data_IF_397480239533
#
_entry.id   IF_397480239533
#
_cell.length_a   1.000
_cell.length_b   1.000
_cell.length_c   1.000
_cell.angle_alpha   90.00
_cell.angle_beta   90.00
_cell.angle_gamma   90.00
#
_symmetry.space_group_name_H-M   'P 1'
#
loop_
_entity.id
_entity.type
_entity.pdbx_description
1 polymer ?
#
# COMPACT_ATOMS: atom_id res chain seq x y z
N UNK A 1 17.25 -22.17 -2.87
CA UNK A 1 15.91 -21.74 -3.27
C UNK A 1 16.35 -20.15 -3.39
N UNK A 2 15.78 -19.88 -4.95
CA UNK A 2 15.59 -18.17 -4.82
C UNK A 2 14.90 -17.15 -4.10
N UNK A 3 15.65 -16.37 -3.06
CA UNK A 3 14.41 -15.56 -1.76
C UNK A 3 13.74 -14.83 -3.11
N UNK A 4 12.79 -15.08 -1.64
CA UNK A 4 11.28 -13.92 -2.16
C UNK A 4 12.04 -12.26 -2.34
N UNK A 5 11.57 -11.54 -3.64
CA UNK A 5 11.97 -10.32 -4.08
C UNK A 5 11.33 -9.67 -3.15
N UNK A 6 11.89 -8.40 -2.61
CA UNK A 6 11.20 -7.54 -1.93
C UNK A 6 10.63 -6.57 -2.95
N UNK A 7 9.15 -5.81 -3.05
CA UNK A 7 8.19 -5.45 -4.09
C UNK A 7 7.48 -4.03 -3.06
N UNK A 8 7.85 -3.01 -3.84
CA UNK A 8 7.03 -1.45 -3.55
C UNK A 8 5.96 -2.06 -4.64
N UNK A 9 5.07 -1.09 -4.23
CA UNK A 9 3.49 -1.24 -5.19
C UNK A 9 2.74 0.01 -4.91
N UNK A 10 3.09 0.74 -6.04
CA UNK A 10 2.87 2.45 -6.27
C UNK A 10 1.66 2.21 -6.62
N UNK A 11 0.72 3.08 -6.25
CA UNK A 11 -1.04 2.72 -6.72
C UNK A 11 -2.04 1.35 -5.99
N UNK A 12 -1.32 0.71 -5.17
CA UNK A 12 -1.93 -0.27 -4.38
C UNK A 12 -2.70 -0.28 -3.49
N UNK A 13 -3.81 1.24 -3.22
CA UNK A 13 -4.71 1.44 -2.89
C UNK A 13 -6.32 1.86 -3.78
N UNK A 14 -5.56 1.49 -5.22
CA UNK A 14 -6.43 1.37 -7.01
C UNK A 14 -6.98 0.27 -6.73
N UNK A 15 -8.39 0.13 -7.92
CA UNK A 15 -8.68 -0.59 -8.24
C UNK A 15 -8.12 -2.54 -8.15
N UNK A 16 -7.23 -2.26 -9.05
CA UNK A 16 -6.11 -3.44 -9.19
C UNK A 16 -5.48 -3.76 -8.45
N UNK A 17 -4.76 -2.19 -7.69
CA UNK A 17 -3.35 -2.40 -7.05
C UNK A 17 -3.80 -3.15 -5.76
N UNK A 18 -5.15 -3.06 -5.09
CA UNK A 18 -5.29 -3.74 -3.71
C UNK A 18 -4.84 -5.59 -4.22
N UNK A 19 -5.35 -5.56 -5.21
CA UNK A 19 -5.24 -7.69 -5.56
C UNK A 19 -3.86 -8.09 -5.58
N UNK A 20 -3.11 -6.93 -6.44
CA UNK A 20 -2.19 -7.24 -6.32
C UNK A 20 -0.91 -7.22 -4.92
N UNK A 21 -1.52 -6.04 -4.00
CA UNK A 21 -0.82 -6.09 -2.85
C UNK A 21 -0.83 -7.38 -2.29
N UNK A 22 -2.37 -7.89 -2.13
CA UNK A 22 -3.07 -9.02 -1.14
C UNK A 22 -1.94 -10.20 -2.01
N UNK A 23 -2.14 -10.00 -3.13
CA UNK A 23 -1.29 -11.65 -3.67
C UNK A 23 0.12 -11.90 -3.50
N UNK A 24 0.92 -10.53 -3.55
CA UNK A 24 2.58 -10.60 -3.03
C UNK A 24 2.79 -10.84 -1.60
N UNK A 25 1.64 -10.43 -0.52
CA UNK A 25 2.26 -10.46 0.60
C UNK A 25 2.02 -12.23 0.61
N UNK A 26 0.73 -12.90 0.05
CA UNK A 26 0.36 -14.27 0.20
C UNK A 26 1.38 -15.06 0.18
N UNK A 27 1.93 -14.29 -1.53
CA UNK A 27 2.98 -15.30 -1.77
C UNK A 27 4.48 -15.49 -1.03
N UNK A 28 4.15 -14.84 0.60
CA UNK A 28 5.45 -14.44 1.12
C UNK A 28 6.92 -13.70 0.34
N UNK A 29 6.15 -12.32 -0.13
CA UNK A 29 7.27 -11.31 -0.90
C UNK A 29 6.60 -10.74 0.40
N UNK A 30 8.32 -10.02 1.24
CA UNK A 30 8.01 -8.52 1.73
C UNK A 30 7.90 -7.40 0.38
N UNK A 31 6.49 -7.20 1.05
CA UNK A 31 5.54 -6.42 0.22
C UNK A 31 5.59 -4.67 1.18
N UNK A 32 6.18 -3.87 0.13
CA UNK A 32 5.75 -2.44 0.47
C UNK A 32 4.44 -2.10 -0.20
N UNK A 33 3.86 -1.09 0.54
CA UNK A 33 2.59 -0.73 -0.61
C UNK A 33 3.00 1.25 -0.48
N UNK A 34 3.00 2.11 -1.14
CA UNK A 34 3.09 3.55 -1.08
C UNK A 34 1.09 3.87 -1.00
N UNK A 35 1.05 4.65 0.13
CA UNK A 35 0.07 5.45 0.38
C UNK A 35 0.33 7.27 0.76
N UNK A 36 -0.50 7.53 0.06
CA UNK A 36 -0.70 9.40 0.68
C UNK A 36 -1.08 9.43 1.68
N UNK A 37 -0.75 10.43 2.59
CA UNK A 37 -1.53 10.72 3.82
C UNK A 37 -3.13 10.97 3.76
N UNK A 38 -3.25 12.21 2.54
CA UNK A 38 -4.37 12.63 2.28
C UNK A 38 -5.59 11.34 1.48
N UNK A 39 -5.28 10.21 1.56
CA UNK A 39 -6.16 8.89 1.13
C UNK A 39 -6.24 8.27 2.52
N UNK A 40 -5.46 8.39 3.67
CA UNK A 40 -6.24 7.72 4.53
C UNK A 40 -7.32 8.23 5.66
N UNK A 41 -7.27 9.64 5.78
CA UNK A 41 -8.84 10.16 6.03
C UNK A 41 -10.07 9.32 5.26
N UNK A 42 -10.14 8.96 4.38
CA UNK A 42 -11.50 8.57 3.87
C UNK A 42 -11.85 7.15 4.48
N UNK A 43 -12.76 6.81 5.01
CA UNK A 43 -13.26 5.40 5.61
C UNK A 43 -12.82 4.35 4.91
N UNK A 44 -13.71 4.50 3.71
CA UNK A 44 -13.41 3.02 2.57
C UNK A 44 -11.82 2.29 2.47
N UNK A 45 -10.97 3.33 2.55
CA UNK A 45 -9.43 3.29 2.38
C UNK A 45 -8.49 2.80 3.91
N UNK A 46 -9.50 3.39 4.64
CA UNK A 46 -8.75 3.05 6.37
C UNK A 46 -9.07 1.32 6.00
N UNK A 47 -10.18 0.93 5.77
CA UNK A 47 -10.28 -0.71 6.34
C UNK A 47 -9.26 -1.26 5.29
N UNK A 48 -8.70 -1.05 4.22
CA UNK A 48 -7.78 -1.57 3.16
C UNK A 48 -6.76 -1.26 4.01
N UNK A 49 -6.25 -0.57 4.34
CA UNK A 49 -4.81 -0.10 5.19
C UNK A 49 -4.66 -0.68 5.97
N UNK A 50 -5.88 -1.21 6.98
CA UNK A 50 -6.01 -2.01 7.81
C UNK A 50 -5.80 -3.96 7.62
N UNK A 51 -6.25 -3.87 6.41
CA UNK A 51 -6.27 -4.68 5.53
C UNK A 51 -4.65 -5.53 4.87
N UNK A 52 -3.86 -4.43 4.66
CA UNK A 52 -2.85 -4.61 4.19
C UNK A 52 -1.98 -4.90 5.49
N UNK A 53 -2.46 -4.12 6.41
CA UNK A 53 -1.27 -4.33 7.81
C UNK A 53 -1.31 -5.55 8.56
N UNK A 54 -2.35 -6.48 8.29
CA UNK A 54 -2.86 -7.72 8.93
C UNK A 54 -2.33 -8.79 7.90
N UNK A 55 -1.83 -8.53 7.05
CA UNK A 55 -1.14 -9.70 6.30
C UNK A 55 0.66 -9.10 6.04
N UNK A 56 1.08 -8.53 7.13
CA UNK A 56 2.51 -7.96 6.72
C UNK A 56 2.75 -6.92 6.24
N UNK A 57 1.96 -6.78 4.91
CA UNK A 57 2.14 -5.12 4.03
C UNK A 57 3.14 -4.28 4.73
N UNK A 58 4.09 -3.41 4.35
CA UNK A 58 4.42 -2.12 4.77
C UNK A 58 4.21 -1.08 4.16
N UNK A 59 3.73 0.00 4.93
CA UNK A 59 2.77 0.79 4.21
C UNK A 59 4.32 1.95 4.30
N UNK A 60 4.68 2.51 3.23
CA UNK A 60 5.37 3.66 3.25
C UNK A 60 4.55 4.77 2.77
N UNK A 61 4.27 6.21 3.74
CA UNK A 61 3.63 7.08 3.61
C UNK A 61 4.41 8.13 3.07
N UNK A 62 3.26 9.05 2.01
CA UNK A 62 4.36 10.28 1.19
C UNK A 62 3.23 11.39 1.37
N UNK A 63 4.00 12.48 1.88
CA UNK A 63 3.08 13.88 1.89
C UNK A 63 3.00 14.01 0.43
N UNK A 64 2.42 15.34 0.25
CA UNK A 64 1.60 15.85 -1.12
C UNK A 64 2.76 16.72 -0.99
N UNK A 65 3.44 17.01 -2.17
CA UNK A 65 4.59 17.76 -2.11
C UNK A 65 4.18 19.51 -2.70
N UNK A 66 2.53 19.17 -3.08
CA UNK A 66 1.90 20.48 -3.36
C UNK A 66 0.46 20.25 -3.06
N UNK A 67 0.68 21.16 -1.60
CA UNK A 67 -0.58 21.93 -1.11
C UNK A 67 0.30 23.36 -1.23
N UNK A 68 -0.19 23.24 -2.60
CA UNK A 68 -0.72 24.99 -3.16
C UNK A 68 -1.76 25.68 -2.69
N UNK A 69 -1.50 26.33 -1.70
CA UNK A 69 -2.70 27.21 -1.04
C UNK A 69 -3.64 28.39 -2.56
N UNK A 70 -5.05 27.88 -2.39
CA UNK A 70 -5.93 28.81 -3.07
C UNK A 70 -6.53 29.13 -1.98
#
# INVERSE_FOLDING_TARGET
>A
MAGKSKILIIGGTGYIGKFIVEASAKEGHPTFALVRESRVTVPVKGQLIEKFKSLGVTLVFVSDAHKMAF
#
